data_IF_483925953935
#
_entry.id   IF_483925953935
#
_cell.length_a   1.000
_cell.length_b   1.000
_cell.length_c   1.000
_cell.angle_alpha   90.00
_cell.angle_beta   90.00
_cell.angle_gamma   90.00
#
_symmetry.space_group_name_H-M   'P 1'
#
loop_
_entity.id
_entity.type
_entity.pdbx_description
1 polymer ?
#
# COMPACT_ATOMS: atom_id res chain seq x y z
N UNK A 1 4.40 8.07 43.81
CA UNK A 1 4.55 7.96 42.13
C UNK A 1 4.83 6.66 41.16
N UNK A 2 3.20 5.73 41.16
CA UNK A 2 4.13 4.67 40.85
C UNK A 2 3.92 4.98 39.47
N UNK A 3 4.76 4.28 38.57
CA UNK A 3 5.23 4.23 37.18
C UNK A 3 4.04 3.11 36.98
N UNK A 4 2.46 2.77 36.27
CA UNK A 4 2.03 1.89 35.92
C UNK A 4 2.50 1.66 34.22
N UNK A 5 2.84 0.82 34.14
CA UNK A 5 3.31 0.07 33.09
C UNK A 5 2.13 0.77 31.56
N UNK A 6 3.02 0.98 30.69
CA UNK A 6 2.12 1.42 29.83
C UNK A 6 1.37 0.91 28.83
N UNK A 7 0.14 0.18 29.23
CA UNK A 7 -0.65 -0.54 28.23
C UNK A 7 -1.37 0.85 27.35
N UNK A 8 -0.80 0.32 26.09
CA UNK A 8 -1.36 1.12 24.73
C UNK A 8 -2.84 1.12 25.10
N UNK A 9 -3.53 2.34 25.01
CA UNK A 9 -4.48 2.05 25.32
C UNK A 9 -5.50 3.41 24.58
N UNK A 10 -6.17 2.64 23.69
CA UNK A 10 -7.17 3.18 23.02
C UNK A 10 -8.45 3.41 23.40
N UNK A 11 -8.56 5.35 23.68
CA UNK A 11 -9.80 5.95 23.97
C UNK A 11 -10.69 5.90 22.96
N UNK A 12 -12.13 5.58 23.05
CA UNK A 12 -13.04 5.61 22.61
C UNK A 12 -14.06 6.11 23.11
N UNK A 13 -14.82 7.28 21.41
CA UNK A 13 -15.99 8.23 22.33
C UNK A 13 -16.78 8.20 21.30
N UNK A 14 -18.25 7.54 21.46
CA UNK A 14 -19.27 7.82 20.94
C UNK A 14 -19.79 9.49 21.08
N UNK A 15 -19.80 10.16 20.37
CA UNK A 15 -20.73 11.59 20.44
C UNK A 15 -21.84 11.72 19.78
N UNK A 16 -22.70 12.41 20.50
CA UNK A 16 -24.08 12.97 19.93
C UNK A 16 -24.79 11.98 18.74
N UNK A 17 -24.81 10.84 19.67
CA UNK A 17 -26.01 9.69 19.21
C UNK A 17 -26.88 10.09 19.76
N UNK A 18 -28.39 9.57 19.07
CA UNK A 18 -29.66 9.54 19.05
C UNK A 18 -30.35 8.73 20.41
N UNK A 19 -29.44 7.25 20.72
CA UNK A 19 -29.79 6.74 21.62
C UNK A 19 -28.53 5.86 22.57
N UNK A 20 -28.67 5.33 23.48
CA UNK A 20 -27.80 4.27 23.81
C UNK A 20 -27.29 3.05 23.38
N UNK A 21 -27.97 2.50 22.61
CA UNK A 21 -27.83 2.02 21.65
C UNK A 21 -26.85 2.10 20.28
N UNK A 22 -26.97 3.18 19.53
CA UNK A 22 -26.43 4.12 18.96
C UNK A 22 -25.15 4.75 19.65
N UNK A 23 -25.17 4.91 20.66
CA UNK A 23 -23.59 5.91 21.20
C UNK A 23 -22.75 4.12 21.48
N UNK A 24 -23.40 3.12 21.86
CA UNK A 24 -22.34 1.28 21.64
C UNK A 24 -22.20 1.26 20.52
N UNK A 25 -22.58 1.72 19.25
CA UNK A 25 -22.08 1.12 18.32
C UNK A 25 -21.28 2.20 17.71
N UNK A 26 -21.04 3.91 17.89
CA UNK A 26 -20.16 4.50 17.79
C UNK A 26 -18.80 4.56 18.35
N UNK A 27 -19.15 3.88 19.43
CA UNK A 27 -17.86 3.52 20.50
C UNK A 27 -17.33 2.26 19.60
N UNK A 28 -17.86 1.39 19.29
CA UNK A 28 -17.40 0.19 19.07
C UNK A 28 -16.66 0.82 17.30
N UNK A 29 -17.38 1.41 16.43
CA UNK A 29 -16.83 1.75 15.44
C UNK A 29 -15.65 2.47 15.94
N UNK A 30 -15.64 3.21 16.74
CA UNK A 30 -14.22 4.15 17.53
C UNK A 30 -13.08 3.24 17.84
N UNK A 31 -13.30 1.72 18.25
CA UNK A 31 -12.47 1.03 18.68
C UNK A 31 -12.24 0.54 17.08
N UNK A 32 -12.70 -0.24 16.32
CA UNK A 32 -12.41 -0.93 15.29
C UNK A 32 -11.73 0.25 14.55
N UNK A 33 -11.70 1.22 14.21
CA UNK A 33 -10.85 2.29 13.61
C UNK A 33 -9.59 2.74 13.99
N UNK A 34 -9.92 2.60 15.75
CA UNK A 34 -8.60 3.38 16.44
C UNK A 34 -7.75 1.97 15.93
N UNK A 35 -8.15 0.43 16.34
CA UNK A 35 -7.24 -0.59 15.86
C UNK A 35 -6.77 -0.92 14.58
N UNK A 36 -7.70 -0.40 13.92
CA UNK A 36 -7.51 -0.94 11.97
C UNK A 36 -5.95 0.44 11.87
N UNK A 37 -5.88 1.41 12.41
CA UNK A 37 -5.07 2.25 12.52
C UNK A 37 -3.72 2.08 13.09
N UNK A 38 -3.31 1.22 13.75
CA UNK A 38 -2.51 0.99 14.99
C UNK A 38 -2.88 0.64 16.32
N UNK A 39 -3.66 0.90 16.45
CA UNK A 39 -3.91 1.50 17.78
C UNK A 39 -3.14 2.75 18.48
N UNK A 40 -3.08 2.87 19.79
CA UNK A 40 -2.36 4.01 20.47
C UNK A 40 -3.11 5.47 19.66
N UNK A 41 -3.99 5.24 19.98
CA UNK A 41 -4.96 6.84 19.94
C UNK A 41 -6.53 7.24 20.33
N UNK A 42 -6.59 7.71 20.34
CA UNK A 42 -8.03 7.54 20.74
C UNK A 42 -8.88 8.17 19.42
N UNK A 43 -9.88 7.43 19.35
CA UNK A 43 -11.13 7.87 18.03
C UNK A 43 -12.37 8.38 18.37
N UNK A 44 -12.55 9.25 18.09
CA UNK A 44 -14.24 9.73 18.56
C UNK A 44 -14.95 10.00 17.33
N UNK A 45 -15.81 8.98 17.10
CA UNK A 45 -16.98 9.02 16.26
C UNK A 45 -18.32 9.68 16.53
N UNK A 46 -18.62 10.64 15.69
CA UNK A 46 -20.08 11.74 15.99
C UNK A 46 -20.55 11.30 14.11
N UNK A 47 -22.11 12.31 14.38
CA UNK A 47 -22.82 11.96 13.31
C UNK A 47 -22.32 12.26 11.80
N UNK A 48 -21.00 13.61 11.92
CA UNK A 48 -20.18 14.18 10.92
C UNK A 48 -19.46 13.49 10.45
N UNK A 49 -18.56 12.20 11.30
CA UNK A 49 -17.48 11.27 11.00
C UNK A 49 -16.73 10.92 12.32
N UNK A 50 -15.69 10.73 11.45
CA UNK A 50 -14.19 10.24 12.78
C UNK A 50 -13.43 11.64 12.95
N UNK A 51 -13.05 11.40 14.48
CA UNK A 51 -12.29 12.72 14.98
C UNK A 51 -10.86 11.79 15.59
N UNK A 52 -9.46 11.39 15.20
CA UNK A 52 -8.38 11.20 15.84
C UNK A 52 -7.76 11.77 16.32
N UNK A 53 -7.02 11.47 17.84
CA UNK A 53 -6.01 11.74 18.12
C UNK A 53 -4.89 11.14 19.20
N UNK A 54 -3.70 11.30 18.44
CA UNK A 54 -2.42 10.42 19.39
C UNK A 54 -2.13 9.65 18.09
N UNK A 55 -1.76 8.49 18.43
CA UNK A 55 -1.31 7.49 17.11
C UNK A 55 0.43 7.59 16.86
N UNK A 56 1.09 8.61 17.37
CA UNK A 56 2.60 8.99 17.14
C UNK A 56 3.52 7.57 17.72
N UNK A 57 3.32 6.76 17.97
CA UNK A 57 4.34 5.48 18.56
C UNK A 57 4.35 4.49 17.83
N UNK A 58 5.42 4.18 17.98
CA UNK A 58 5.67 2.93 16.53
C UNK A 58 5.36 1.48 17.10
N UNK A 59 4.51 1.16 16.34
CA UNK A 59 3.46 -0.60 16.83
C UNK A 59 4.47 -0.91 17.30
N UNK A 60 4.25 -1.90 18.22
CA UNK A 60 5.43 -3.32 18.22
C UNK A 60 4.24 -4.56 17.07
N UNK A 61 5.02 -4.72 16.26
CA UNK A 61 4.40 -5.97 15.25
C UNK A 61 4.95 -7.09 15.67
N UNK A 62 3.41 -7.97 15.70
CA UNK A 62 2.86 -8.69 16.22
C UNK A 62 2.50 -9.84 15.44
N UNK A 63 3.88 -10.93 14.95
CA UNK A 63 3.59 -11.68 13.87
C UNK A 63 2.77 -12.90 14.69
N UNK A 64 1.99 -13.11 13.84
CA UNK A 64 0.67 -14.83 13.81
C UNK A 64 0.56 -15.50 12.67
N UNK A 65 2.01 -16.31 12.95
CA UNK A 65 2.04 -17.36 12.08
C UNK A 65 0.72 -18.23 11.79
N UNK A 66 -0.44 -18.45 12.79
CA UNK A 66 -1.10 -19.22 12.74
C UNK A 66 -2.22 -18.65 12.57
N UNK A 67 -2.56 -16.93 12.50
CA UNK A 67 -3.48 -16.29 11.84
C UNK A 67 -3.05 -16.42 10.21
N UNK A 68 -2.04 -16.20 10.07
CA UNK A 68 -1.95 -15.85 8.35
C UNK A 68 -2.27 -17.37 7.87
N UNK A 69 -1.51 -18.44 8.44
CA UNK A 69 -1.73 -19.99 7.92
C UNK A 69 -3.30 -19.73 8.02
N UNK A 70 -4.38 -19.51 8.83
CA UNK A 70 -5.78 -19.59 8.70
C UNK A 70 -6.57 -18.95 7.48
N UNK A 71 -5.77 -17.52 7.15
CA UNK A 71 -6.26 -17.13 5.99
C UNK A 71 -6.05 -17.03 4.84
N UNK A 72 -4.59 -17.85 4.61
CA UNK A 72 -4.48 -18.71 3.58
C UNK A 72 -4.95 -19.91 3.24
N UNK A 73 -5.43 -20.85 4.30
CA UNK A 73 -6.02 -22.06 3.89
C UNK A 73 -7.99 -21.28 3.59
N UNK A 74 -8.19 -20.36 4.32
CA UNK A 74 -9.92 -19.56 3.38
C UNK A 74 -9.71 -18.94 2.44
N UNK A 75 -8.47 -18.54 1.94
CA UNK A 75 -8.16 -17.82 0.64
C UNK A 75 -8.04 -18.72 -0.30
N UNK A 76 -7.30 -19.93 -0.09
CA UNK A 76 -7.41 -20.75 -0.65
C UNK A 76 -8.37 -21.60 -1.07
N UNK A 77 -9.06 -22.06 -0.24
CA UNK A 77 -10.52 -22.62 -0.68
C UNK A 77 -11.45 -21.68 -1.31
N UNK A 78 -12.05 -20.57 -0.97
CA UNK A 78 -12.19 -19.38 -1.52
C UNK A 78 -11.84 -19.83 -3.50
N UNK A 79 -10.45 -19.68 -4.04
CA UNK A 79 -10.28 -19.49 -4.82
C UNK A 79 -10.79 -20.63 -6.01
N UNK A 80 -10.71 -21.89 -4.95
CA UNK A 80 -10.78 -23.40 -5.41
C UNK A 80 -11.95 -23.54 -5.86
N UNK A 81 -13.13 -22.91 -4.79
CA UNK A 81 -14.37 -22.68 -5.29
C UNK A 81 -15.03 -21.42 -6.01
N UNK A 82 -14.33 -20.71 -6.70
CA UNK A 82 -14.26 -19.84 -7.74
C UNK A 82 -14.25 -20.40 -9.24
N UNK A 83 -15.01 -19.84 -9.91
CA UNK A 83 -14.55 -20.33 -11.67
C UNK A 83 -13.10 -19.31 -12.03
N UNK A 84 -13.37 -18.25 -11.56
CA UNK A 84 -12.18 -17.19 -11.79
C UNK A 84 -11.85 -16.21 -11.03
N UNK A 85 -10.54 -15.70 -11.06
CA UNK A 85 -10.25 -14.49 -10.00
C UNK A 85 -9.84 -13.34 -10.36
N UNK A 86 -10.39 -12.45 -9.89
CA UNK A 86 -9.74 -11.26 -10.75
C UNK A 86 -9.10 -10.73 -8.73
N UNK A 87 -8.03 -10.12 -9.94
CA UNK A 87 -7.04 -8.96 -8.91
C UNK A 87 -6.71 -7.80 -9.43
N UNK A 88 -7.17 -6.67 -8.18
CA UNK A 88 -6.89 -5.32 -8.66
C UNK A 88 -6.49 -5.09 -7.55
N UNK A 89 -5.87 -3.69 -7.74
CA UNK A 89 -5.26 -2.61 -6.62
C UNK A 89 -5.93 -1.25 -6.59
N UNK A 90 -5.11 -0.07 -6.55
CA UNK A 90 -5.70 1.12 -6.78
C UNK A 90 -5.39 2.27 -7.78
N UNK A 91 -6.31 2.57 -8.43
CA UNK A 91 -6.26 3.66 -9.65
C UNK A 91 -5.06 4.00 -10.02
N UNK A 92 -4.19 4.19 -9.73
CA UNK A 92 -2.72 4.53 -9.71
C UNK A 92 -1.79 3.36 -9.71
N UNK A 93 -2.46 2.28 -10.04
CA UNK A 93 -0.84 0.77 -9.50
C UNK A 93 0.20 1.18 -9.31
N UNK A 94 1.28 0.80 -8.41
CA UNK A 94 2.28 1.02 -8.13
C UNK A 94 2.76 -0.50 -8.28
N UNK A 95 4.34 -0.49 -7.85
CA UNK A 95 5.16 -1.60 -7.68
C UNK A 95 4.93 -2.31 -6.87
N UNK A 96 4.38 -1.97 -5.43
CA UNK A 96 3.30 -3.27 -4.40
C UNK A 96 1.76 -3.08 -5.08
N UNK A 97 1.38 -2.56 -5.66
CA UNK A 97 -0.22 -2.67 -6.08
C UNK A 97 0.02 -3.99 -7.21
N UNK A 98 0.72 -3.90 -8.39
CA UNK A 98 0.99 -5.06 -9.14
C UNK A 98 1.79 -5.61 -8.99
N UNK A 99 2.27 -5.77 -8.30
CA UNK A 99 3.50 -6.92 -7.76
C UNK A 99 3.15 -7.54 -7.03
N UNK A 100 2.15 -7.03 -5.84
CA UNK A 100 1.44 -8.08 -5.14
C UNK A 100 0.21 -8.43 -6.04
N UNK A 101 -0.29 -8.24 -7.07
CA UNK A 101 -1.78 -8.68 -7.64
C UNK A 101 -0.71 -10.15 -8.70
N UNK A 102 0.04 -9.53 -9.21
CA UNK A 102 0.84 -10.45 -9.64
C UNK A 102 1.61 -11.79 -9.23
N UNK A 103 1.85 -11.39 -7.99
CA UNK A 103 2.57 -12.77 -7.31
C UNK A 103 1.68 -13.09 -6.60
N UNK A 104 0.01 -13.05 -6.58
CA UNK A 104 -0.90 -14.03 -6.47
C UNK A 104 -1.41 -14.19 -7.61
N UNK A 105 -1.49 -13.44 -8.54
CA UNK A 105 -1.78 -14.33 -9.92
C UNK A 105 -1.17 -15.50 -10.38
N UNK A 106 0.05 -15.34 -9.74
CA UNK A 106 1.04 -16.68 -10.11
C UNK A 106 0.92 -17.59 -9.45
N UNK A 107 0.71 -17.52 -7.98
CA UNK A 107 0.10 -18.75 -6.83
C UNK A 107 -1.11 -19.41 -7.73
N UNK A 108 -2.31 -18.42 -7.88
CA UNK A 108 -3.14 -19.09 -8.27
C UNK A 108 -3.59 -19.72 -9.97
N UNK A 109 -2.42 -18.97 -10.86
CA UNK A 109 -2.07 -20.25 -11.92
C UNK A 109 -1.39 -21.23 -11.30
N UNK A 110 -0.72 -21.38 -10.68
CA UNK A 110 0.08 -22.87 -9.95
C UNK A 110 -1.04 -23.72 -9.28
N UNK A 111 -2.07 -23.21 -9.10
CA UNK A 111 -3.69 -23.90 -8.45
C UNK A 111 -4.52 -24.11 -10.10
N UNK A 112 -3.93 -24.35 -11.20
CA UNK A 112 -4.99 -24.11 -12.03
C UNK A 112 -6.15 -23.21 -12.27
N UNK A 113 -6.52 -22.45 -11.81
CA UNK A 113 -7.28 -21.21 -12.04
C UNK A 113 -6.76 -19.92 -12.63
N UNK A 114 -8.24 -19.68 -13.35
CA UNK A 114 -7.89 -18.73 -14.19
C UNK A 114 -7.77 -17.31 -13.38
N UNK A 115 -6.87 -16.33 -13.64
CA UNK A 115 -6.46 -15.49 -12.98
C UNK A 115 -6.14 -14.01 -13.62
N UNK A 116 -6.71 -13.10 -13.22
CA UNK A 116 -6.34 -11.83 -14.24
C UNK A 116 -6.30 -10.99 -13.45
N UNK A 117 -5.64 -9.78 -13.43
CA UNK A 117 -4.89 -8.89 -13.20
C UNK A 117 -5.27 -7.70 -13.99
N UNK A 118 -6.12 -6.75 -12.80
CA UNK A 118 -6.99 -5.56 -13.70
C UNK A 118 -6.39 -4.25 -13.64
N UNK A 119 -5.61 -3.84 -14.50
CA UNK A 119 -5.43 -2.15 -14.55
C UNK A 119 -5.66 -1.37 -15.38
N UNK A 120 -5.89 -0.14 -14.97
CA UNK A 120 -5.92 0.86 -16.27
C UNK A 120 -4.85 1.12 -16.60
N UNK A 121 -3.59 0.68 -18.06
CA UNK A 121 -2.47 1.00 -17.96
C UNK A 121 -2.20 2.66 -18.35
N UNK A 122 -3.31 3.35 -18.72
CA UNK A 122 -2.84 4.88 -18.82
C UNK A 122 -2.82 5.31 -17.81
N UNK A 123 -3.02 4.90 -16.28
CA UNK A 123 -3.06 5.60 -15.23
C UNK A 123 -1.88 4.57 -13.96
N UNK A 124 -1.59 3.68 -14.82
CA UNK A 124 -0.32 2.66 -13.77
C UNK A 124 0.95 3.21 -13.74
N UNK A 125 1.50 3.01 -12.95
CA UNK A 125 2.76 3.80 -12.10
C UNK A 125 3.87 2.78 -12.73
N UNK A 126 3.48 1.37 -12.50
CA UNK A 126 4.12 0.05 -12.81
C UNK A 126 4.26 -0.30 -14.17
N UNK A 127 4.54 0.25 -15.38
CA UNK A 127 4.15 -0.05 -16.58
C UNK A 127 5.60 -0.83 -16.93
N UNK A 128 6.59 -0.39 -16.37
CA UNK A 128 7.77 -1.17 -16.80
C UNK A 128 7.86 -2.55 -15.92
N UNK A 129 7.02 -2.95 -15.00
CA UNK A 129 6.40 -4.34 -14.21
C UNK A 129 5.72 -5.17 -15.17
N UNK A 130 4.79 -4.78 -15.68
CA UNK A 130 3.40 -5.02 -16.70
C UNK A 130 4.03 -5.97 -17.92
N UNK A 131 5.03 -4.53 -18.69
CA UNK A 131 5.76 -5.00 -19.67
C UNK A 131 6.89 -6.18 -19.21
N UNK A 132 7.75 -6.07 -18.55
CA UNK A 132 8.02 -6.85 -17.69
C UNK A 132 7.64 -8.71 -17.94
N UNK A 133 6.65 -8.86 -17.23
CA UNK A 133 5.64 -9.96 -16.53
C UNK A 133 5.27 -9.80 -18.10
N UNK A 134 4.58 -9.22 -19.03
CA UNK A 134 4.19 -9.92 -20.55
C UNK A 134 5.52 -10.93 -20.97
N UNK A 135 6.54 -10.60 -20.91
CA UNK A 135 7.62 -11.24 -21.57
C UNK A 135 7.98 -12.64 -20.74
N UNK A 136 7.52 -12.96 -19.84
CA UNK A 136 7.78 -14.27 -18.78
C UNK A 136 6.77 -15.72 -19.82
N UNK A 137 7.73 -16.47 -19.56
CA UNK A 137 7.01 -17.83 -20.20
C UNK A 137 5.71 -18.48 -20.27
N UNK A 138 5.06 -17.91 -18.44
CA UNK A 138 3.75 -18.24 -18.59
C UNK A 138 3.13 -16.53 -17.55
N UNK A 139 3.20 -15.55 -18.63
CA UNK A 139 2.52 -14.37 -18.64
C UNK A 139 1.29 -14.22 -17.52
N UNK A 140 0.98 -13.48 -16.64
CA UNK A 140 -0.10 -12.82 -16.03
C UNK A 140 -1.09 -11.89 -17.36
N UNK A 141 -2.22 -12.72 -16.88
CA UNK A 141 -3.22 -11.81 -17.73
C UNK A 141 -3.96 -10.29 -17.50
N UNK A 142 -3.30 -9.57 -18.00
CA UNK A 142 -4.09 -8.26 -17.75
C UNK A 142 -4.48 -7.98 -18.05
N UNK A 143 -6.17 -7.12 -17.85
CA UNK A 143 -7.21 -6.75 -18.04
C UNK A 143 -7.49 -5.19 -18.06
N UNK A 144 -7.93 -4.69 -18.83
CA UNK A 144 -8.69 -3.39 -19.00
C UNK A 144 -10.01 -3.46 -17.43
N UNK A 145 -10.64 -2.10 -16.94
CA UNK A 145 -11.18 -2.65 -16.24
C UNK A 145 -12.68 -3.23 -17.01
N UNK A 146 -12.90 -2.14 -17.98
CA UNK A 146 -13.93 -2.48 -18.50
C UNK A 146 -14.28 -3.97 -19.70
N UNK A 147 -12.91 -4.67 -19.82
CA UNK A 147 -12.99 -6.13 -20.73
C UNK A 147 -13.24 -6.95 -19.19
N UNK A 148 -13.02 -6.89 -18.04
CA UNK A 148 -13.00 -7.64 -16.75
C UNK A 148 -14.49 -7.43 -16.41
N UNK A 149 -15.28 -5.97 -16.41
CA UNK A 149 -16.85 -6.22 -16.19
C UNK A 149 -17.43 -7.10 -16.98
N UNK A 150 -16.95 -7.01 -18.24
CA UNK A 150 -17.77 -8.50 -19.24
C UNK A 150 -17.26 -9.20 -19.10
N UNK A 151 -16.39 -10.14 -18.15
CA UNK A 151 -16.36 -11.09 -17.91
C UNK A 151 -16.86 -11.73 -16.40
N UNK A 152 -16.99 -11.44 -15.60
CA UNK A 152 -17.20 -11.56 -13.99
C UNK A 152 -18.53 -12.35 -14.63
N UNK A 153 -18.58 -13.49 -13.08
CA UNK A 153 -19.48 -14.10 -13.36
C UNK A 153 -20.28 -14.10 -11.96
N UNK A 154 -21.00 -14.54 -11.65
CA UNK A 154 -21.58 -14.45 -10.04
C UNK A 154 -20.79 -15.37 -9.09
N UNK A 155 -20.05 -16.54 -9.67
CA UNK A 155 -19.15 -17.37 -9.38
C UNK A 155 -17.40 -16.84 -8.73
N UNK A 156 -17.18 -15.81 -9.50
CA UNK A 156 -15.83 -15.21 -9.82
C UNK A 156 -16.00 -14.14 -8.22
N UNK A 157 -14.46 -14.43 -8.14
CA UNK A 157 -13.65 -13.88 -7.24
C UNK A 157 -12.97 -12.86 -7.42
N UNK A 158 -13.45 -11.48 -6.29
CA UNK A 158 -12.69 -10.47 -6.60
C UNK A 158 -11.34 -10.00 -5.56
N UNK A 159 -10.25 -10.27 -5.83
CA UNK A 159 -9.40 -9.79 -4.53
C UNK A 159 -8.66 -8.41 -4.60
N UNK A 160 -9.21 -7.52 -3.88
CA UNK A 160 -8.30 -5.91 -3.91
C UNK A 160 -7.13 -6.23 -2.99
N UNK A 161 -5.89 -6.10 -3.83
CA UNK A 161 -4.65 -5.49 -2.99
C UNK A 161 -4.40 -4.14 -2.81
N UNK A 162 -3.55 -3.74 -1.84
CA UNK A 162 -2.97 -2.77 -1.64
C UNK A 162 -3.93 -1.33 -1.77
N UNK A 163 -4.79 -1.77 -1.33
CA UNK A 163 -6.18 -0.88 -0.76
C UNK A 163 -7.11 -1.38 -0.06
N UNK A 164 -7.93 -0.96 0.76
CA UNK A 164 -9.44 -1.27 1.49
C UNK A 164 -9.95 0.25 0.66
N UNK A 165 -9.82 1.43 0.12
CA UNK A 165 -10.63 2.75 0.29
C UNK A 165 -11.56 2.07 -1.22
N UNK A 166 -12.46 1.95 -0.96
CA UNK A 166 -13.63 1.99 -2.20
C UNK A 166 -13.37 3.43 -3.39
N UNK A 167 -13.36 4.75 -2.93
CA UNK A 167 -13.07 5.34 -3.75
C UNK A 167 -11.77 5.41 -4.70
N UNK A 168 -10.55 4.65 -4.02
CA UNK A 168 -9.33 4.32 -4.75
C UNK A 168 -9.03 3.15 -5.18
N UNK A 169 -10.59 2.22 -5.45
CA UNK A 169 -10.12 1.05 -6.11
C UNK A 169 -10.03 1.37 -8.17
N UNK A 170 -8.99 0.47 -8.67
CA UNK A 170 -9.23 0.62 -10.09
C UNK A 170 -10.71 0.37 -10.90
N UNK A 171 -11.22 0.03 -10.40
CA UNK A 171 -12.68 -0.27 -10.59
C UNK A 171 -13.49 0.04 -10.00
N UNK A 172 -14.37 0.50 -9.74
CA UNK A 172 -15.79 0.87 -8.20
C UNK A 172 -17.07 -0.59 -8.90
N UNK A 173 -16.74 -0.17 -10.64
CA UNK A 173 -17.98 -1.18 -10.88
C UNK A 173 -17.98 -2.90 -10.81
N UNK A 174 -16.42 -2.75 -11.33
CA UNK A 174 -15.91 -4.22 -10.93
C UNK A 174 -16.25 -5.01 -9.92
N UNK A 175 -16.15 -3.82 -8.62
CA UNK A 175 -16.31 -4.14 -7.29
C UNK A 175 -17.41 -4.53 -6.51
N UNK A 176 -18.53 -3.57 -7.46
CA UNK A 176 -19.82 -3.54 -7.31
C UNK A 176 -20.55 -5.29 -7.41
N UNK A 177 -20.11 -5.47 -8.68
CA UNK A 177 -20.67 -6.45 -9.39
C UNK A 177 -19.91 -7.44 -8.95
N UNK A 178 -19.01 -8.31 -8.22
CA UNK A 178 -18.38 -8.86 -7.73
C UNK A 178 -18.78 -9.36 -6.37
N UNK A 179 -19.67 -10.46 -6.31
CA UNK A 179 -20.35 -11.32 -5.14
C UNK A 179 -19.31 -11.53 -3.95
N UNK A 180 -18.26 -12.42 -4.09
CA UNK A 180 -17.11 -12.42 -3.39
C UNK A 180 -16.22 -11.54 -3.73
N UNK A 181 -15.63 -10.35 -2.50
CA UNK A 181 -14.57 -9.71 -2.26
C UNK A 181 -13.68 -10.16 -0.80
N UNK A 182 -12.26 -10.34 -1.37
CA UNK A 182 -11.19 -10.48 -0.19
C UNK A 182 -10.69 -8.96 -0.66
N UNK A 183 -10.42 -8.97 0.90
CA UNK A 183 -8.89 -7.07 0.82
C UNK A 183 -7.72 -8.19 1.56
N UNK A 184 -6.94 -7.41 0.88
CA UNK A 184 -5.61 -7.79 1.25
C UNK A 184 -4.46 -6.31 1.53
N UNK A 185 -4.53 -5.99 2.58
CA UNK A 185 -4.16 -4.33 2.37
C UNK A 185 -3.43 -4.18 3.68
N UNK A 186 -1.98 -3.34 3.67
CA UNK A 186 -1.11 -2.81 5.02
C UNK A 186 -1.50 -1.23 5.51
N UNK A 187 -2.69 -0.40 4.53
CA UNK A 187 -2.84 0.59 4.94
C UNK A 187 -3.18 1.14 6.09
N UNK A 188 -3.31 2.46 6.65
CA UNK A 188 -4.22 2.57 8.08
C UNK A 188 -5.38 2.63 7.12
N UNK A 189 -6.87 2.40 8.38
CA UNK A 189 -7.74 2.15 8.22
C UNK A 189 -8.22 3.17 8.01
N UNK A 190 -9.13 3.51 6.80
CA UNK A 190 -9.94 4.37 6.37
C UNK A 190 -11.63 4.45 6.61
N UNK A 191 -12.09 5.37 6.97
CA UNK A 191 -13.73 5.46 6.54
C UNK A 191 -14.78 4.91 5.97
N UNK A 192 -14.11 5.11 4.65
CA UNK A 192 -14.40 4.64 3.48
C UNK A 192 -13.88 2.84 2.79
N UNK A 193 -13.97 2.19 3.58
CA UNK A 193 -13.27 0.59 3.66
C UNK A 193 -14.51 -0.19 2.83
N UNK A 194 -13.96 -1.54 2.63
CA UNK A 194 -14.97 -2.11 2.02
C UNK A 194 -15.15 -3.14 3.22
N UNK A 195 -16.27 -3.08 3.13
CA UNK A 195 -16.92 -3.69 4.64
C UNK A 195 -17.72 -5.15 4.23
N UNK A 196 -17.72 -5.44 2.95
CA UNK A 196 -18.55 -6.68 2.35
C UNK A 196 -17.53 -7.78 2.04
N UNK A 197 -16.50 -7.31 2.61
CA UNK A 197 -15.35 -8.51 2.14
C UNK A 197 -15.45 -9.53 3.19
N UNK A 198 -15.59 -10.76 2.59
CA UNK A 198 -15.15 -11.96 3.03
C UNK A 198 -14.57 -13.04 3.67
N UNK A 199 -12.64 -12.14 3.02
CA UNK A 199 -11.60 -11.77 3.99
C UNK A 199 -11.58 -10.65 4.25
N UNK A 200 -11.02 -9.81 5.04
CA UNK A 200 -10.44 -8.56 5.73
C UNK A 200 -9.07 -8.87 6.08
N UNK A 201 -8.04 -8.60 5.01
CA UNK A 201 -6.95 -9.03 6.19
C UNK A 201 -6.28 -7.72 5.96
N UNK A 202 -6.13 -7.17 6.96
CA UNK A 202 -5.60 -5.77 7.11
C UNK A 202 -4.47 -5.60 8.26
N UNK A 203 -3.45 -5.45 7.95
CA UNK A 203 -1.96 -5.15 8.94
C UNK A 203 -1.22 -4.05 8.86
N UNK A 204 -1.37 -2.82 9.53
CA UNK A 204 -1.19 -1.75 8.74
C UNK A 204 0.14 -1.66 9.38
N UNK A 205 1.02 -2.76 9.87
CA UNK A 205 2.30 -3.48 10.31
C UNK A 205 3.42 -3.66 9.43
N UNK A 206 2.60 -4.24 8.68
CA UNK A 206 2.91 -4.98 7.60
C UNK A 206 3.42 -4.04 6.52
N UNK A 207 4.83 -4.28 5.67
CA UNK A 207 5.88 -3.11 4.99
C UNK A 207 5.02 -2.99 3.98
N UNK A 208 4.51 -3.84 3.23
CA UNK A 208 3.84 -3.66 1.78
C UNK A 208 2.73 -5.12 1.46
N UNK A 209 1.58 -4.55 0.75
CA UNK A 209 0.78 -5.76 0.58
C UNK A 209 1.45 -6.94 -0.03
N UNK A 210 2.76 -6.64 -0.65
CA UNK A 210 3.15 -7.42 -1.31
C UNK A 210 4.21 -8.84 -0.40
N UNK A 211 4.78 -8.20 0.94
CA UNK A 211 5.58 -8.41 1.84
C UNK A 211 3.94 -9.75 2.51
N UNK A 212 2.70 -9.28 2.82
CA UNK A 212 1.46 -9.67 2.97
C UNK A 212 1.19 -11.25 2.21
N UNK A 213 1.30 -10.91 0.92
CA UNK A 213 0.97 -11.65 -0.34
C UNK A 213 2.42 -13.07 -0.09
N UNK A 214 3.22 -12.09 0.06
CA UNK A 214 4.31 -13.43 -0.51
C UNK A 214 4.35 -14.49 1.42
N UNK A 215 4.05 -13.46 2.19
CA UNK A 215 3.45 -14.40 3.61
C UNK A 215 2.58 -15.78 3.30
N UNK A 216 1.56 -15.33 2.97
CA UNK A 216 0.07 -16.82 2.30
C UNK A 216 0.32 -17.42 1.38
N UNK A 217 1.29 -17.19 0.69
CA UNK A 217 1.57 -18.01 -0.79
C UNK A 217 2.56 -19.01 0.12
N UNK A 218 3.36 -18.92 0.72
CA UNK A 218 4.23 -19.79 1.72
C UNK A 218 2.96 -20.97 2.27
N UNK A 219 2.06 -20.66 2.77
CA UNK A 219 1.09 -21.74 3.05
C UNK A 219 -0.09 -21.95 2.04
N UNK A 220 0.15 -21.82 1.19
CA UNK A 220 -0.91 -22.76 -0.68
C UNK A 220 -0.09 -23.82 -0.44
N UNK A 221 -1.21 -25.01 -0.90
CA UNK A 221 -0.69 -26.05 -1.61
C UNK A 221 -0.42 -25.82 -3.12
N UNK A 222 0.90 -25.38 -3.35
CA UNK A 222 1.56 -25.64 -4.34
C UNK A 222 2.14 -26.50 -4.93
N UNK A 223 2.17 -27.31 -6.13
CA UNK A 223 3.27 -28.44 -6.35
C UNK A 223 4.44 -28.00 -6.51
N UNK A 224 4.76 -26.58 -6.89
CA UNK A 224 5.82 -25.96 -7.23
C UNK A 224 5.92 -25.08 -6.26
N UNK A 225 6.98 -23.77 -6.50
CA UNK A 225 6.89 -22.24 -5.85
C UNK A 225 6.47 -21.73 -7.42
N UNK A 226 6.30 -20.12 -7.74
CA UNK A 226 5.58 -19.66 -8.20
C UNK A 226 7.27 -19.69 -9.07
N UNK A 227 6.96 -18.91 -10.49
CA UNK A 227 8.30 -18.85 -11.80
C UNK A 227 8.82 -17.44 -10.89
N UNK A 228 10.08 -17.63 -10.80
CA UNK A 228 11.21 -16.29 -10.04
C UNK A 228 10.63 -14.40 -10.63
N UNK A 229 9.80 -14.72 -12.35
CA UNK A 229 9.65 -13.04 -12.73
C UNK A 229 8.18 -12.52 -11.63
N UNK A 230 7.45 -13.74 -11.00
CA UNK A 230 6.30 -13.36 -9.97
C UNK A 230 7.03 -13.30 -8.74
N UNK A 231 8.20 -13.71 -8.32
CA UNK A 231 8.81 -13.54 -7.34
C UNK A 231 9.57 -12.20 -7.01
N UNK A 232 10.12 -11.79 -8.38
CA UNK A 232 10.88 -10.59 -8.46
C UNK A 232 9.32 -9.63 -8.63
N UNK A 233 8.59 -9.64 -9.08
CA UNK A 233 7.20 -8.51 -8.62
C UNK A 233 6.83 -8.71 -7.47
N UNK A 234 6.43 -9.40 -6.57
CA UNK A 234 6.77 -8.98 -4.95
C UNK A 234 7.73 -8.63 -4.22
N UNK A 235 9.26 -8.95 -4.96
CA UNK A 235 10.19 -8.28 -4.44
C UNK A 235 10.61 -6.56 -4.99
N UNK A 236 9.79 -5.97 -6.16
CA UNK A 236 9.40 -4.75 -6.44
C UNK A 236 8.97 -4.03 -5.45
N UNK A 237 7.37 -4.55 -4.92
CA UNK A 237 6.30 -4.24 -4.21
C UNK A 237 6.73 -4.06 -2.70
N UNK A 238 8.06 -4.65 -2.29
CA UNK A 238 8.40 -4.60 -0.75
C UNK A 238 9.59 -3.72 -1.15
N UNK A 239 10.38 -3.92 -2.07
CA UNK A 239 11.48 -2.56 -2.12
C UNK A 239 11.01 -1.23 -2.22
N UNK A 240 9.91 -0.86 -3.01
CA UNK A 240 8.97 0.61 -3.34
C UNK A 240 8.51 1.26 -1.75
N UNK A 241 7.60 0.09 -1.06
CA UNK A 241 7.48 0.41 -0.20
C UNK A 241 8.67 1.04 1.26
N UNK A 242 9.13 -0.04 1.41
CA UNK A 242 10.20 -0.40 2.48
C UNK A 242 11.65 1.15 1.76
N UNK A 243 11.08 1.44 0.85
CA UNK A 243 12.67 2.51 -0.04
C UNK A 243 13.98 1.59 0.36
N UNK A 244 14.37 0.33 -0.44
CA UNK A 244 15.31 -0.64 -0.12
C UNK A 244 15.56 -0.86 0.84
N UNK A 245 14.48 -1.09 2.07
CA UNK A 245 14.44 -1.80 3.40
C UNK A 245 15.23 -0.34 4.32
N UNK A 246 15.08 0.34 4.20
CA UNK A 246 15.51 1.50 4.96
C UNK A 246 14.50 1.87 5.92
N UNK A 247 13.11 1.93 5.08
CA UNK A 247 11.84 2.53 5.94
C UNK A 247 11.11 1.33 6.40
N UNK A 248 10.13 1.48 7.36
CA UNK A 248 9.07 0.72 7.64
C UNK A 248 9.40 -1.16 7.58
N UNK A 249 10.70 -1.45 7.69
CA UNK A 249 11.26 -2.64 7.81
C UNK A 249 11.19 -3.46 8.79
N UNK A 250 10.90 -4.65 9.10
CA UNK A 250 10.67 -5.14 10.51
C UNK A 250 11.11 -6.69 9.79
N UNK A 251 11.57 -7.61 10.77
CA UNK A 251 11.87 -9.04 10.47
C UNK A 251 10.90 -9.57 9.67
N UNK A 252 9.58 -9.56 9.69
CA UNK A 252 8.61 -10.01 8.71
C UNK A 252 9.37 -9.67 7.03
N UNK A 253 9.50 -8.27 6.84
CA UNK A 253 9.87 -8.23 5.41
C UNK A 253 10.94 -8.82 5.38
N UNK A 254 12.06 -8.62 6.01
CA UNK A 254 13.07 -9.46 6.02
C UNK A 254 12.74 -11.34 5.47
N UNK A 255 12.36 -11.74 6.58
CA UNK A 255 11.69 -13.21 6.22
C UNK A 255 10.89 -13.63 4.81
N UNK A 256 10.28 -12.04 4.29
CA UNK A 256 9.41 -12.54 3.39
C UNK A 256 10.84 -12.58 2.12
N UNK A 257 11.07 -11.31 2.04
CA UNK A 257 12.36 -11.14 0.74
C UNK A 257 13.16 -12.51 0.80
N UNK A 258 14.05 -12.87 2.05
CA UNK A 258 15.02 -14.15 2.17
C UNK A 258 14.09 -15.35 1.53
N UNK A 259 12.70 -15.58 1.36
CA UNK A 259 12.03 -16.55 1.21
C UNK A 259 11.34 -16.11 -0.27
N UNK A 260 11.40 -14.85 -1.13
CA UNK A 260 11.08 -14.33 -2.60
C UNK A 260 13.21 -14.82 -3.15
N UNK A 261 13.65 -14.85 -2.38
CA UNK A 261 15.45 -14.90 -3.18
C UNK A 261 15.42 -16.65 -2.95
N UNK A 262 15.17 -17.38 -2.05
CA UNK A 262 15.28 -18.32 -2.21
C UNK A 262 14.35 -19.06 -3.53
N UNK A 263 13.31 -18.74 -3.55
CA UNK A 263 11.92 -19.12 -4.76
C UNK A 263 13.24 -18.76 -5.97
N UNK A 264 14.18 -17.92 -6.20
CA UNK A 264 14.47 -17.39 -7.52
C UNK A 264 14.32 -15.35 -7.92
N UNK A 265 13.88 -14.81 -7.08
CA UNK A 265 14.03 -13.80 -7.43
C UNK A 265 15.23 -12.98 -7.73
N UNK A 266 15.49 -12.32 -8.21
CA UNK A 266 16.51 -11.72 -9.05
C UNK A 266 16.97 -10.31 -8.51
N UNK A 267 17.67 -9.85 -7.47
CA UNK A 267 17.64 -8.41 -6.74
C UNK A 267 18.44 -7.35 -7.56
N UNK A 268 19.07 -8.29 -8.87
CA UNK A 268 19.89 -6.94 -10.02
C UNK A 268 18.60 -6.79 -10.95
N UNK A 269 18.14 -7.47 -11.05
CA UNK A 269 16.67 -7.46 -12.37
C UNK A 269 15.19 -6.42 -11.59
N UNK A 270 15.08 -7.33 -10.19
CA UNK A 270 14.07 -6.29 -9.39
C UNK A 270 14.89 -4.63 -9.63
N UNK A 271 16.01 -4.41 -9.09
CA UNK A 271 16.56 -3.07 -9.36
C UNK A 271 16.38 -2.47 -10.90
N UNK A 272 16.37 -2.80 -11.82
CA UNK A 272 15.96 -1.95 -13.07
C UNK A 272 14.95 -2.01 -13.27
N UNK A 273 13.52 -2.18 -12.38
CA UNK A 273 12.14 -1.53 -12.37
C UNK A 273 12.22 -0.07 -11.61
N UNK A 274 13.41 0.55 -11.16
CA UNK A 274 13.55 1.41 -10.17
C UNK A 274 14.09 2.47 -11.44
N UNK A 275 14.89 2.04 -12.20
CA UNK A 275 15.55 3.18 -13.47
C UNK A 275 15.08 3.92 -13.79
N UNK A 276 15.43 5.05 -13.91
CA UNK A 276 14.66 6.09 -14.94
C UNK A 276 15.58 6.61 -15.72
N UNK A 277 15.30 7.38 -16.94
CA UNK A 277 16.07 8.07 -17.56
C UNK A 277 16.99 9.12 -17.18
N UNK A 278 18.09 9.25 -18.23
CA UNK A 278 19.37 10.04 -17.82
C UNK A 278 18.48 11.56 -17.90
N UNK A 279 17.46 11.95 -18.57
CA UNK A 279 16.86 13.18 -18.32
C UNK A 279 16.43 13.50 -17.01
N UNK A 280 15.20 12.70 -16.54
CA UNK A 280 15.02 12.51 -15.09
C UNK A 280 16.08 12.21 -14.21
N UNK A 281 17.00 11.56 -14.65
CA UNK A 281 18.24 11.67 -13.14
C UNK A 281 18.52 13.30 -13.34
N UNK A 282 18.96 14.01 -14.42
CA UNK A 282 19.62 15.30 -15.12
C UNK A 282 18.36 16.56 -14.05
N UNK A 283 17.12 16.14 -14.35
CA UNK A 283 15.88 16.92 -13.75
C UNK A 283 16.00 16.94 -12.24
N UNK A 284 15.87 15.75 -11.77
CA UNK A 284 16.19 15.59 -10.44
C UNK A 284 16.93 16.01 -9.58
N UNK A 285 18.50 15.45 -10.25
CA UNK A 285 19.98 16.31 -9.60
C UNK A 285 19.87 17.89 -9.56
N UNK A 286 19.25 18.69 -10.75
CA UNK A 286 18.96 20.22 -10.22
C UNK A 286 17.95 20.28 -9.50
N UNK A 287 17.09 19.95 -9.04
CA UNK A 287 16.33 20.10 -8.47
C UNK A 287 16.79 20.18 -6.42
N UNK A 288 17.59 19.06 -6.72
CA UNK A 288 18.54 18.64 -4.98
C UNK A 288 19.77 19.33 -5.09
N UNK A 289 20.18 19.94 -6.47
CA UNK A 289 21.46 20.37 -6.60
C UNK A 289 20.98 22.69 -5.92
N UNK A 290 19.62 22.42 -6.28
CA UNK A 290 18.88 23.87 -5.84
C UNK A 290 18.31 24.18 -4.18
N UNK A 291 18.18 22.85 -3.51
CA UNK A 291 18.11 22.58 -2.26
C UNK A 291 18.50 23.75 -1.43
N UNK A 292 18.01 24.45 -0.72
CA UNK A 292 18.57 25.26 0.47
C UNK A 292 18.42 24.74 1.75
N UNK A 293 19.11 24.69 2.93
CA UNK A 293 18.60 24.10 4.08
C UNK A 293 18.47 24.61 5.26
N UNK A 294 17.18 25.51 5.50
CA UNK A 294 17.01 25.83 6.95
C UNK A 294 16.95 25.13 8.22
N UNK A 295 17.84 25.12 9.12
CA UNK A 295 17.86 24.53 10.33
C UNK A 295 17.91 23.02 10.01
N UNK A 296 17.10 21.76 9.95
CA UNK A 296 17.73 20.96 9.03
C UNK A 296 16.24 20.62 8.38
N UNK A 297 15.78 21.21 7.78
CA UNK A 297 14.70 21.16 6.65
C UNK A 297 15.73 21.70 5.65
N UNK A 298 15.46 20.88 4.55
CA UNK A 298 16.41 20.71 3.34
C UNK A 298 14.40 21.17 2.46
N UNK A 299 14.94 22.48 1.86
CA UNK A 299 13.57 22.86 0.55
C UNK A 299 13.91 23.09 -0.44
N UNK A 300 13.46 22.94 -1.44
CA UNK A 300 13.93 23.23 -2.87
C UNK A 300 12.53 23.58 -3.46
N UNK A 301 12.52 24.55 -5.35
CA UNK A 301 11.63 24.25 -5.80
C UNK A 301 11.84 24.07 -7.39
N UNK A 302 10.83 23.30 -7.59
CA UNK A 302 11.27 23.24 -9.27
C UNK A 302 10.57 23.91 -10.53
N UNK A 303 11.84 24.92 -10.63
CA UNK A 303 11.53 26.00 -11.65
C UNK A 303 11.46 25.64 -13.24
N UNK A 304 11.03 24.64 -13.73
CA UNK A 304 10.40 24.06 -14.71
C UNK A 304 9.03 23.56 -15.25
N UNK A 305 8.72 23.43 -16.25
CA UNK A 305 7.56 22.74 -16.03
C UNK A 305 7.56 21.49 -17.26
N UNK A 306 7.20 19.91 -16.46
CA UNK A 306 7.26 18.84 -16.77
C UNK A 306 5.90 18.41 -16.68
N UNK A 307 5.16 17.01 -17.41
CA UNK A 307 4.14 16.20 -17.14
C UNK A 307 4.34 15.33 -15.65
N UNK A 308 5.61 15.35 -15.51
CA UNK A 308 6.18 14.39 -14.61
C UNK A 308 6.63 15.25 -13.04
N UNK A 309 6.56 16.56 -12.93
CA UNK A 309 6.84 17.32 -12.07
C UNK A 309 6.74 17.12 -10.81
N UNK A 310 5.61 16.13 -10.06
CA UNK A 310 5.22 15.52 -9.44
C UNK A 310 5.94 14.85 -8.76
N UNK A 311 6.06 13.46 -10.03
CA UNK A 311 7.30 12.24 -9.86
C UNK A 311 8.57 13.07 -9.01
N UNK A 312 9.20 13.94 -10.29
CA UNK A 312 10.31 13.72 -9.55
C UNK A 312 10.42 14.68 -8.28
N UNK A 313 9.54 15.77 -7.96
CA UNK A 313 9.48 16.30 -6.84
C UNK A 313 9.58 15.12 -5.70
N UNK A 314 8.57 14.33 -5.87
CA UNK A 314 8.58 13.40 -4.81
C UNK A 314 9.98 12.43 -4.70
N UNK A 315 10.56 12.35 -5.41
CA UNK A 315 11.98 11.52 -6.02
C UNK A 315 12.65 12.43 -5.30
N UNK A 316 12.94 13.60 -5.58
CA UNK A 316 14.23 14.74 -5.14
C UNK A 316 14.00 15.07 -3.47
N UNK A 317 12.53 14.87 -3.33
CA UNK A 317 12.53 15.21 -1.89
C UNK A 317 12.78 13.72 -0.94
N UNK A 318 12.84 12.56 -1.49
CA UNK A 318 13.49 11.22 -0.74
C UNK A 318 14.94 11.01 -0.94
N UNK A 319 15.55 11.69 -2.06
CA UNK A 319 16.64 12.32 -1.99
C UNK A 319 17.23 13.15 -1.19
N UNK A 320 16.91 14.23 -0.93
CA UNK A 320 17.06 15.54 0.28
C UNK A 320 17.56 14.93 1.43
N UNK A 321 16.59 13.92 1.82
CA UNK A 321 16.26 13.43 3.21
C UNK A 321 17.68 12.39 3.59
N UNK A 322 18.49 12.10 2.15
CA UNK A 322 19.67 11.09 2.34
C UNK A 322 20.63 11.55 2.66
N UNK A 323 20.74 13.68 3.01
CA UNK A 323 21.55 14.38 3.16
C UNK A 323 22.15 14.13 4.46
N UNK A 324 23.44 14.39 4.87
CA UNK A 324 23.73 14.42 6.38
C UNK A 324 22.95 15.60 6.82
N UNK A 325 22.07 15.81 8.28
CA UNK A 325 21.82 16.81 8.99
C UNK A 325 20.43 16.93 8.56
N UNK A 326 20.22 16.60 7.37
CA UNK A 326 18.55 16.84 7.06
C UNK A 326 17.46 15.92 7.85
N UNK A 327 16.21 16.28 8.40
CA UNK A 327 15.43 15.61 9.00
C UNK A 327 14.12 15.30 8.38
N UNK A 328 14.07 17.20 7.61
CA UNK A 328 12.39 16.98 6.54
C UNK A 328 12.93 17.12 5.14
N UNK A 329 12.57 17.04 4.01
CA UNK A 329 12.72 17.82 2.88
C UNK A 329 11.29 18.53 2.27
N UNK A 330 11.15 19.51 1.76
CA UNK A 330 10.27 20.18 0.87
C UNK A 330 10.70 20.45 -0.28
N UNK A 331 9.98 19.59 -1.36
CA UNK A 331 10.13 19.81 -2.95
C UNK A 331 8.62 20.33 -3.36
N UNK A 332 8.85 21.86 -3.69
CA UNK A 332 7.34 22.50 -4.28
C UNK A 332 7.63 22.60 -6.35
N UNK A 333 6.80 21.99 -6.65
CA UNK A 333 6.15 22.20 -7.97
C UNK A 333 5.22 23.02 -8.39
N UNK A 334 5.09 23.48 -9.86
CA UNK A 334 4.26 23.87 -10.20
C UNK A 334 2.83 22.56 -10.83
N UNK A 335 1.82 23.08 -10.43
CA UNK A 335 0.47 21.83 -10.65
C UNK A 335 -0.32 22.76 -11.97
N UNK A 336 -1.04 21.94 -11.97
CA UNK A 336 -2.40 22.74 -12.69
C UNK A 336 -3.35 23.57 -12.36
N UNK A 337 -3.37 23.48 -10.97
CA UNK A 337 -4.47 24.17 -10.13
C UNK A 337 -3.64 25.21 -9.34
N UNK A 338 -2.67 25.27 -9.23
CA UNK A 338 -1.69 26.00 -8.17
C UNK A 338 0.06 25.25 -7.73
N UNK A 339 0.50 25.49 -7.05
CA UNK A 339 1.35 25.07 -6.36
C UNK A 339 1.10 23.62 -5.65
N UNK A 340 1.96 22.41 -5.89
CA UNK A 340 2.03 21.28 -5.32
C UNK A 340 2.99 21.12 -4.63
N UNK A 341 3.51 20.22 -3.30
CA UNK A 341 4.26 20.18 -2.39
C UNK A 341 4.47 18.67 -2.39
N UNK A 342 5.64 18.12 -2.12
CA UNK A 342 6.13 16.89 -1.96
C UNK A 342 6.86 16.89 -0.52
N UNK A 343 6.50 16.62 0.75
CA UNK A 343 7.32 16.41 2.08
C UNK A 343 7.30 15.25 2.12
N UNK A 344 9.03 14.85 3.17
CA UNK A 344 9.39 13.52 3.37
C UNK A 344 9.96 14.21 4.46
N UNK A 345 10.36 12.67 5.58
CA UNK A 345 10.34 12.90 6.68
C UNK A 345 11.11 11.71 7.37
N UNK A 346 12.29 11.87 8.08
CA UNK A 346 12.42 10.48 8.98
C UNK A 346 12.10 10.39 9.91
N UNK A 347 10.55 10.71 10.19
CA UNK A 347 9.76 10.31 11.60
C UNK A 347 10.03 11.34 13.01
N UNK A 348 10.73 12.44 12.54
CA UNK A 348 11.22 13.49 13.67
C UNK A 348 10.05 14.12 13.70
N UNK A 349 10.30 14.96 12.46
CA UNK A 349 9.35 15.88 11.96
C UNK A 349 7.67 15.15 11.12
N UNK A 350 6.81 15.88 12.12
CA UNK A 350 5.73 15.16 11.59
C UNK A 350 5.04 16.54 10.75
N UNK A 351 5.03 15.69 9.15
CA UNK A 351 5.27 16.69 7.82
C UNK A 351 3.87 16.65 7.40
N UNK A 352 2.52 16.04 8.05
CA UNK A 352 1.30 15.58 7.95
C UNK A 352 0.83 17.11 8.28
N UNK A 353 1.86 16.99 9.39
CA UNK A 353 0.59 18.83 10.17
C UNK A 353 0.86 19.83 9.55
N UNK A 354 2.17 20.17 9.14
CA UNK A 354 2.95 21.03 8.09
C UNK A 354 2.25 21.17 6.75
N UNK A 355 1.97 20.23 6.32
CA UNK A 355 1.15 20.16 5.33
C UNK A 355 -0.17 21.04 5.00
N UNK A 356 -0.85 19.93 6.70
CA UNK A 356 -2.44 20.59 6.92
C UNK A 356 -2.76 22.01 6.91
N UNK A 357 -1.58 22.40 7.57
CA UNK A 357 -1.60 23.99 8.15
C UNK A 357 -1.46 24.86 6.59
N UNK A 358 -0.70 24.40 5.19
CA UNK A 358 -0.79 24.29 4.23
C UNK A 358 -1.75 24.66 3.25
N UNK A 359 -2.80 23.59 3.85
CA UNK A 359 -4.48 23.57 3.33
C UNK A 359 -4.74 22.07 2.44
N UNK A 360 -2.73 21.34 2.35
CA UNK A 360 -2.91 19.91 2.17
C UNK A 360 -3.47 19.17 3.05
N UNK A 361 -2.62 17.97 2.97
CA UNK A 361 -2.70 16.88 3.19
C UNK A 361 -1.35 15.43 3.54
N UNK A 362 -1.61 14.17 3.99
CA UNK A 362 -0.74 13.16 4.07
C UNK A 362 -0.53 12.50 5.01
N UNK A 363 0.84 11.71 4.93
CA UNK A 363 1.14 10.85 6.15
C UNK A 363 2.38 11.91 7.59
N UNK A 364 2.23 11.27 8.30
CA UNK A 364 3.16 11.56 9.10
C UNK A 364 4.73 12.28 8.55
N UNK A 365 5.06 11.07 8.01
CA UNK A 365 6.58 11.11 6.98
C UNK A 365 5.92 11.23 5.93
N UNK A 366 5.34 11.85 4.63
CA UNK A 366 5.13 11.83 3.36
C UNK A 366 3.61 12.83 3.43
#
# INVERSE_FOLDING_TARGET
LHSFPTRRSSDLVGFGASSLAESEKFARQSLDMALGRGGDQAAVKTENGFCFFGGASKGIEKKSKTKIRSIAIALQELIEHSDQVFLMGHRFGDLDAIGSACGLAGAIHMMHKPAYVVVNRKNCLAEQLIARMEQEETPPHFLEPLDAMAQITADSLLIVVDTHNKELLESESLYHAARYVVVIDHHRKNVNFIENAVIFHHEPYASSASEMVTEIIQYFRLDRDIPAGYADALLAGIMLDTKNFVMRTGVRTFEAAAYLRKIGADTVQVKTLFSGTISMYQMRSQIVAHAELFHHHAISAVKFQNEDNRLLSAQAADELLSIQGVEASYVLYIANDGVGICARSMGRVNVQLVMEALGGGGHQTM
#
